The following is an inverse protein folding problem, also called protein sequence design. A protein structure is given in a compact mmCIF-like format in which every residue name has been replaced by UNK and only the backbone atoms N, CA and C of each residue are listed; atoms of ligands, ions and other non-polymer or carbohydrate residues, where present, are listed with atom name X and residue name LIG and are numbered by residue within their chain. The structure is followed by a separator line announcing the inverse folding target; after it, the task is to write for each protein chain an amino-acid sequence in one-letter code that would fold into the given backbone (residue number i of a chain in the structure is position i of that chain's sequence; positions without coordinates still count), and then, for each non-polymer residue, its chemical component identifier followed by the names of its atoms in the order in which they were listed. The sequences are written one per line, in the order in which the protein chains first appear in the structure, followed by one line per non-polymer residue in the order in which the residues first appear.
data_IF_355897757779
#
_entry.id   IF_355897757779
#
_cell.length_a   1.000
_cell.length_b   1.000
_cell.length_c   1.000
_cell.angle_alpha   90.00
_cell.angle_beta   90.00
_cell.angle_gamma   90.00
#
_symmetry.space_group_name_H-M   'P 1'
#
loop_
_entity.id
_entity.type
_entity.pdbx_description
1 polymer ?
#
# COMPACT_ATOMS: atom_id res chain seq x y z
N UNK A 1 -8.21 -0.66 -27.36
CA UNK A 1 -8.26 0.91 -26.62
C UNK A 1 -8.33 0.85 -24.89
N UNK A 2 -7.45 1.18 -24.49
CA UNK A 2 -6.99 1.20 -23.19
C UNK A 2 -8.76 1.95 -22.41
N UNK A 3 -8.79 1.84 -21.57
CA UNK A 3 -10.09 2.01 -20.68
C UNK A 3 -9.95 2.77 -19.54
N UNK A 4 -10.00 4.26 -19.45
CA UNK A 4 -9.95 4.81 -18.32
C UNK A 4 -11.85 5.11 -17.35
N UNK A 5 -11.25 4.34 -15.95
CA UNK A 5 -12.40 4.37 -15.17
C UNK A 5 -12.19 5.39 -14.08
N UNK A 6 -12.94 6.17 -14.03
CA UNK A 6 -12.81 7.51 -13.68
C UNK A 6 -13.83 7.70 -12.53
N UNK A 7 -13.79 8.21 -11.04
CA UNK A 7 -14.47 8.10 -9.98
C UNK A 7 -14.47 9.76 -9.26
N UNK A 8 -14.97 10.52 -8.65
CA UNK A 8 -15.05 11.19 -7.70
C UNK A 8 -15.79 11.06 -6.46
N UNK A 9 -14.98 10.71 -5.32
CA UNK A 9 -14.97 10.04 -4.30
C UNK A 9 -15.16 11.30 -3.18
N UNK A 10 -16.02 11.31 -1.99
CA UNK A 10 -15.28 11.74 -0.60
C UNK A 10 -14.59 11.17 0.42
N UNK A 11 -14.48 11.44 0.75
CA UNK A 11 -13.21 11.11 2.33
C UNK A 11 -14.70 10.62 3.24
N UNK A 12 -15.07 9.62 3.54
CA UNK A 12 -15.91 9.39 4.61
C UNK A 12 -15.54 8.41 5.91
N UNK A 13 -16.16 8.42 7.09
CA UNK A 13 -15.66 7.56 8.32
C UNK A 13 -16.22 6.40 7.95
N UNK A 14 -15.71 4.84 8.19
CA UNK A 14 -15.70 3.88 7.91
C UNK A 14 -14.61 3.08 8.38
N UNK A 15 -14.87 1.83 9.38
CA UNK A 15 -13.19 1.27 9.76
C UNK A 15 -13.31 1.11 10.84
N UNK A 16 -12.12 0.12 11.36
CA UNK A 16 -11.53 0.35 13.17
C UNK A 16 -11.39 1.70 13.48
N UNK A 17 -10.83 2.62 12.00
CA UNK A 17 -10.98 4.35 12.68
C UNK A 17 -12.03 5.34 12.13
N UNK A 18 -12.08 6.08 13.97
CA UNK A 18 -13.41 6.54 14.10
C UNK A 18 -13.31 7.92 12.69
N UNK A 19 -12.80 7.86 12.04
CA UNK A 19 -12.80 8.96 10.60
C UNK A 19 -12.33 8.31 9.65
N UNK A 20 -12.62 9.11 8.57
CA UNK A 20 -12.44 8.26 6.99
C UNK A 20 -11.89 7.47 6.77
N UNK A 21 -11.04 6.58 7.06
CA UNK A 21 -10.05 5.99 6.60
C UNK A 21 -10.33 4.58 6.39
N UNK A 22 -11.31 4.20 5.30
CA UNK A 22 -11.59 2.44 4.96
C UNK A 22 -13.04 2.41 3.91
N UNK A 23 -13.54 3.56 3.62
CA UNK A 23 -14.51 3.92 2.77
C UNK A 23 -14.52 5.58 1.71
N UNK A 24 -15.13 5.27 1.23
CA UNK A 24 -15.09 6.25 -0.60
C UNK A 24 -16.72 6.21 -0.31
N UNK A 25 -17.24 7.47 -0.61
CA UNK A 25 -18.83 8.05 -1.06
C UNK A 25 -18.55 8.75 -2.36
N UNK A 26 -19.18 7.74 -3.45
CA UNK A 26 -19.16 8.67 -4.84
C UNK A 26 -20.16 9.28 -4.82
N UNK A 27 -19.38 10.74 -5.23
CA UNK A 27 -20.03 11.70 -4.98
C UNK A 27 -21.43 11.98 -6.27
N UNK A 28 -20.46 11.08 -7.55
CA UNK A 28 -21.28 11.28 -8.68
C UNK A 28 -21.13 9.36 -8.86
N UNK A 29 -21.87 8.86 -9.96
CA UNK A 29 -22.13 7.33 -10.67
C UNK A 29 -20.24 7.21 -11.12
N UNK A 30 -19.78 6.23 -11.11
CA UNK A 30 -18.56 6.54 -11.44
C UNK A 30 -18.66 6.03 -13.26
N UNK A 31 -17.76 6.19 -13.84
CA UNK A 31 -17.89 5.90 -15.24
C UNK A 31 -16.60 5.37 -16.24
N UNK A 32 -16.72 5.50 -17.32
CA UNK A 32 -15.67 4.54 -17.97
C UNK A 32 -15.61 5.56 -19.15
N UNK A 33 -14.09 5.89 -19.46
CA UNK A 33 -13.94 6.19 -20.83
C UNK A 33 -12.66 6.05 -21.44
N UNK A 34 -13.49 4.82 -22.76
CA UNK A 34 -12.44 4.46 -23.77
C UNK A 34 -11.64 5.24 -24.32
N UNK A 35 -9.87 5.23 -24.35
CA UNK A 35 -9.38 6.47 -24.60
C UNK A 35 -8.78 5.96 -25.77
N UNK A 36 -8.52 7.04 -27.13
CA UNK A 36 -8.38 7.12 -28.45
C UNK A 36 -6.98 7.56 -28.33
N UNK A 37 -6.00 8.54 -27.83
CA UNK A 37 -5.28 8.87 -27.59
C UNK A 37 -4.70 10.03 -26.83
N UNK A 38 -3.31 9.79 -26.32
CA UNK A 38 -2.57 9.57 -25.03
C UNK A 38 -2.37 11.42 -25.12
N UNK A 39 -2.64 12.27 -23.89
CA UNK A 39 -3.18 11.81 -22.39
C UNK A 39 -4.52 11.26 -22.33
N UNK A 40 -4.82 10.93 -21.25
CA UNK A 40 -6.58 11.21 -21.09
C UNK A 40 -6.52 12.46 -20.00
N UNK A 41 -6.93 13.15 -19.62
CA UNK A 41 -7.02 14.64 -19.17
C UNK A 41 -8.69 14.24 -18.70
N UNK A 42 -8.65 15.02 -17.27
CA UNK A 42 -9.79 14.96 -16.79
C UNK A 42 -9.63 16.18 -15.71
N UNK A 43 -10.92 16.92 -14.91
CA UNK A 43 -10.79 18.35 -14.00
C UNK A 43 -11.61 18.13 -13.06
N UNK A 44 -11.49 17.97 -11.38
CA UNK A 44 -11.83 18.22 -10.52
C UNK A 44 -11.90 19.28 -9.79
N UNK A 45 -13.37 19.71 -10.06
CA UNK A 45 -14.03 20.96 -9.57
C UNK A 45 -13.09 21.48 -7.98
N UNK A 46 -12.61 22.46 -7.59
CA UNK A 46 -11.77 22.83 -6.24
C UNK A 46 -13.46 22.18 -5.38
N UNK A 47 -14.67 22.59 -5.13
CA UNK A 47 -15.96 21.97 -4.53
C UNK A 47 -16.32 21.57 -5.65
N UNK A 48 -17.35 20.24 -4.95
CA UNK A 48 -17.99 19.21 -5.47
C UNK A 48 -18.76 19.00 -4.32
N UNK A 49 -20.54 19.43 -4.30
CA UNK A 49 -21.96 19.55 -4.24
C UNK A 49 -22.39 18.21 -4.58
N UNK A 50 -22.94 17.26 -3.93
CA UNK A 50 -23.94 16.15 -4.40
C UNK A 50 -25.34 16.39 -2.93
N UNK A 51 -26.31 15.49 -3.27
CA UNK A 51 -27.57 15.39 -2.55
C UNK A 51 -27.04 14.17 -1.93
N UNK A 52 -27.53 13.25 -0.63
CA UNK A 52 -27.44 11.64 -0.38
C UNK A 52 -28.57 11.17 -0.69
N UNK A 53 -28.69 9.72 -0.84
CA UNK A 53 -30.05 9.00 -0.84
C UNK A 53 -31.02 9.86 -0.28
N UNK A 54 -30.72 10.02 1.32
CA UNK A 54 -31.91 10.89 2.43
C UNK A 54 -32.24 12.42 2.09
N UNK A 55 -31.69 13.01 1.35
CA UNK A 55 -31.86 14.60 0.52
C UNK A 55 -30.95 15.48 1.08
N UNK A 56 -30.10 15.14 1.96
CA UNK A 56 -29.19 16.00 2.37
C UNK A 56 -27.91 16.32 1.21
N UNK A 57 -27.72 17.75 1.41
CA UNK A 57 -26.82 18.21 0.45
C UNK A 57 -25.80 18.32 1.38
N UNK A 58 -24.66 17.74 0.37
CA UNK A 58 -23.13 17.83 1.22
C UNK A 58 -22.28 18.64 0.40
N UNK A 59 -21.25 18.94 0.60
CA UNK A 59 -19.75 19.87 -0.06
C UNK A 59 -18.84 19.17 0.15
N UNK A 60 -17.92 19.44 -0.41
CA UNK A 60 -16.12 18.89 -0.24
C UNK A 60 -15.55 19.54 -1.27
N UNK A 61 -14.32 20.03 -0.41
CA UNK A 61 -13.03 20.56 -1.34
C UNK A 61 -12.04 19.17 -1.83
N UNK A 62 -11.83 19.84 -2.91
CA UNK A 62 -10.92 18.50 -3.53
C UNK A 62 -9.58 18.52 -3.07
N UNK A 63 -8.84 17.69 -3.01
CA UNK A 63 -7.76 17.07 -2.24
C UNK A 63 -6.73 16.33 -3.07
N UNK A 64 -7.04 15.65 -3.57
CA UNK A 64 -5.83 15.41 -4.74
C UNK A 64 -6.72 14.29 -5.89
N UNK A 65 -5.89 14.00 -7.40
CA UNK A 65 -5.95 12.57 -7.85
C UNK A 65 -5.00 11.45 -7.45
N UNK A 66 -5.51 10.26 -7.28
CA UNK A 66 -4.99 9.13 -7.44
C UNK A 66 -5.22 8.95 -8.36
N UNK A 67 -4.18 7.91 -8.63
CA UNK A 67 -3.75 7.26 -10.18
C UNK A 67 -3.42 5.86 -10.77
N UNK A 68 -3.93 4.98 -10.71
CA UNK A 68 -3.46 3.41 -10.89
C UNK A 68 -3.45 3.00 -12.30
N UNK A 69 -2.73 2.19 -12.38
CA UNK A 69 -2.35 1.56 -13.90
C UNK A 69 -1.95 2.63 -15.01
N UNK A 70 -1.37 3.71 -15.02
CA UNK A 70 -1.02 4.83 -15.57
C UNK A 70 0.47 3.87 -16.30
N UNK A 71 0.59 4.56 -17.18
CA UNK A 71 1.89 4.25 -18.15
C UNK A 71 3.20 4.34 -17.22
N UNK A 72 3.39 5.28 -16.66
CA UNK A 72 4.44 5.81 -16.37
C UNK A 72 4.36 5.41 -14.44
N UNK A 73 3.03 4.36 -14.30
CA UNK A 73 2.97 4.00 -13.02
C UNK A 73 2.34 4.38 -11.95
N UNK A 74 1.57 3.86 -10.85
CA UNK A 74 0.78 4.71 -9.86
C UNK A 74 1.24 6.03 -9.19
N UNK A 75 0.47 7.23 -9.31
CA UNK A 75 0.96 8.21 -8.58
C UNK A 75 -0.46 8.97 -7.68
N UNK A 76 -0.18 10.25 -7.03
CA UNK A 76 -0.72 11.39 -6.63
C UNK A 76 -0.29 12.59 -7.24
N UNK A 77 -1.73 13.34 -7.36
CA UNK A 77 -1.30 14.67 -8.09
C UNK A 77 -2.50 15.55 -6.87
N UNK A 78 -1.94 16.78 -6.54
CA UNK A 78 -2.62 17.83 -5.61
C UNK A 78 -3.11 18.75 -7.20
N UNK A 79 -2.65 18.84 -8.41
CA UNK A 79 -3.42 19.56 -9.11
C UNK A 79 -4.92 19.27 -9.56
N UNK A 80 -5.79 20.00 -9.46
CA UNK A 80 -7.35 19.70 -9.97
C UNK A 80 -7.23 18.94 -11.50
N UNK A 81 -6.15 19.90 -12.34
CA UNK A 81 -6.13 19.57 -13.39
C UNK A 81 -5.54 18.31 -13.84
N UNK A 82 -5.89 17.48 -14.40
CA UNK A 82 -5.45 16.22 -14.60
C UNK A 82 -4.71 15.51 -15.80
N UNK A 83 -3.64 15.09 -16.29
CA UNK A 83 -3.54 14.54 -17.31
C UNK A 83 -2.49 13.15 -16.75
N UNK A 84 -2.90 12.05 -17.87
CA UNK A 84 -2.29 10.76 -17.29
C UNK A 84 -1.83 10.08 -18.80
N UNK A 85 -0.60 9.92 -18.88
CA UNK A 85 -0.46 8.60 -19.49
C UNK A 85 -0.80 7.82 -20.13
N UNK A 86 -1.72 7.56 -21.02
CA UNK A 86 -2.13 6.33 -21.22
C UNK A 86 -1.29 5.12 -22.46
N UNK A 87 -1.49 3.87 -21.47
CA UNK A 87 -0.49 2.66 -21.96
C UNK A 87 -1.74 2.19 -22.68
N UNK A 88 -1.40 0.47 -22.80
CA UNK A 88 -1.96 -0.46 -22.88
C UNK A 88 -2.91 -1.37 -22.05
N UNK A 89 -2.64 -0.75 -20.38
CA UNK A 89 -3.64 -1.57 -19.50
C UNK A 89 -4.50 -0.46 -18.97
N UNK A 90 -6.06 -1.05 -18.67
CA UNK A 90 -6.56 -0.13 -18.28
C UNK A 90 -6.03 0.48 -16.58
N UNK A 91 -6.59 1.92 -16.18
CA UNK A 91 -6.17 3.04 -15.85
C UNK A 91 -7.53 3.52 -14.76
N UNK A 92 -7.08 3.15 -13.50
CA UNK A 92 -7.71 4.01 -12.39
C UNK A 92 -7.60 5.38 -12.01
N UNK A 93 -8.53 6.26 -12.19
CA UNK A 93 -8.46 7.83 -11.74
C UNK A 93 -9.55 7.98 -10.78
N UNK A 94 -9.07 8.11 -9.97
CA UNK A 94 -9.98 8.75 -8.45
C UNK A 94 -9.53 9.76 -7.79
N UNK A 95 -10.46 10.79 -7.81
CA UNK A 95 -10.41 12.49 -7.60
C UNK A 95 -10.77 12.05 -5.92
N UNK A 96 -10.27 12.57 -5.16
CA UNK A 96 -10.62 12.45 -3.94
C UNK A 96 -10.80 13.82 -3.42
N UNK A 97 -12.39 14.20 -2.33
CA UNK A 97 -12.41 15.62 -2.02
C UNK A 97 -12.52 14.90 -0.19
N UNK A 98 -12.52 16.55 0.16
CA UNK A 98 -12.17 16.05 2.19
C UNK A 98 -13.75 16.49 2.05
N UNK A 99 -14.64 16.07 2.81
CA UNK A 99 -15.97 17.12 3.12
C UNK A 99 -15.84 18.15 4.18
N UNK A 100 -16.61 19.77 3.31
CA UNK A 100 -16.66 20.58 3.88
C UNK A 100 -18.29 20.89 5.32
N UNK A 101 -17.40 21.45 5.79
CA UNK A 101 -18.13 21.49 7.63
C UNK A 101 -17.89 20.55 7.99
N UNK A 102 -17.14 20.92 9.51
CA UNK A 102 -16.51 20.02 10.63
C UNK A 102 -17.39 19.19 11.35
N UNK A 103 -17.37 18.25 12.04
CA UNK A 103 -18.16 17.62 13.41
C UNK A 103 -18.74 18.22 13.84
N UNK A 104 -19.10 19.56 14.42
CA UNK A 104 -19.62 20.85 14.66
C UNK A 104 -19.14 21.03 15.77
N UNK A 105 -18.67 19.66 16.77
CA UNK A 105 -18.25 20.67 18.30
C UNK A 105 -16.77 19.46 19.10
N UNK A 106 -16.08 20.10 17.98
CA UNK A 106 -14.45 19.16 18.24
C UNK A 106 -13.62 19.64 18.81
N UNK A 107 -12.74 19.44 20.09
CA UNK A 107 -11.86 19.83 19.99
C UNK A 107 -10.55 20.09 19.02
N UNK A 108 -9.90 21.29 18.62
CA UNK A 108 -8.62 20.87 17.84
C UNK A 108 -7.65 19.81 17.80
N UNK A 109 -7.40 19.16 16.76
CA UNK A 109 -6.85 18.02 16.25
C UNK A 109 -6.14 17.65 14.84
N UNK A 110 -5.75 17.22 14.60
CA UNK A 110 -4.89 16.45 13.25
C UNK A 110 -5.14 15.11 12.64
N UNK A 111 -6.19 15.21 11.83
CA UNK A 111 -6.68 14.07 11.03
C UNK A 111 -5.64 13.47 10.37
N UNK A 112 -5.28 12.48 10.25
CA UNK A 112 -4.36 11.91 9.67
C UNK A 112 -4.82 10.17 9.06
N UNK A 113 -4.13 10.17 8.24
CA UNK A 113 -3.87 8.52 7.81
C UNK A 113 -3.13 8.01 6.61
N UNK A 114 -2.42 6.97 6.74
CA UNK A 114 -1.99 6.68 5.41
C UNK A 114 -2.44 5.72 3.97
N UNK A 115 -2.23 6.23 3.01
CA UNK A 115 -2.32 6.37 1.79
C UNK A 115 -1.26 5.54 0.60
N UNK A 116 -2.21 4.30 0.61
CA UNK A 116 -0.94 2.80 -0.82
C UNK A 116 -1.23 3.91 -2.44
N UNK A 117 -0.41 4.48 -2.79
CA UNK A 117 -0.33 4.94 -3.61
C UNK A 117 -0.63 3.76 -4.93
N UNK A 118 0.00 2.91 -4.57
CA UNK A 118 -0.34 1.50 -5.57
C UNK A 118 -1.80 0.97 -5.99
N UNK A 119 -2.19 0.81 -4.79
CA UNK A 119 -3.43 0.13 -4.45
C UNK A 119 -4.96 1.25 -4.76
N UNK A 120 -4.60 2.83 -4.17
CA UNK A 120 -5.31 3.88 -4.86
C UNK A 120 -6.48 3.79 -3.78
N UNK A 121 -5.86 3.26 -2.42
CA UNK A 121 -6.73 3.38 -1.23
C UNK A 121 -6.07 3.29 0.18
N UNK A 122 -6.83 3.73 0.92
CA UNK A 122 -5.79 4.02 2.22
C UNK A 122 -5.56 2.54 3.35
N UNK A 123 -4.69 2.58 4.21
CA UNK A 123 -3.97 1.33 4.79
C UNK A 123 -4.97 1.56 6.25
N UNK A 124 -4.89 -0.32 6.63
CA UNK A 124 -6.03 -0.48 7.62
C UNK A 124 -4.51 -1.01 8.33
N UNK A 125 -3.46 -0.49 8.51
CA UNK A 125 -2.65 -1.09 9.96
C UNK A 125 -1.73 0.40 10.25
N UNK A 126 -1.15 0.15 11.16
CA UNK A 126 -0.35 1.41 11.87
C UNK A 126 0.54 1.85 11.50
N UNK A 127 0.97 3.04 11.19
CA UNK A 127 1.67 3.62 10.29
C UNK A 127 2.96 4.95 10.89
N UNK A 128 2.20 5.62 12.31
CA UNK A 128 2.73 6.62 12.97
C UNK A 128 3.03 6.44 14.86
N UNK A 129 4.08 7.47 14.68
CA UNK A 129 4.46 7.33 16.45
C UNK A 129 4.11 9.09 16.42
N UNK A 130 3.75 9.46 17.86
CA UNK A 130 3.34 10.74 18.47
C UNK A 130 4.69 10.73 19.37
N UNK A 131 4.98 11.77 19.59
CA UNK A 131 5.74 12.90 20.55
C UNK A 131 5.67 14.35 21.20
N UNK A 132 5.55 14.17 22.01
CA UNK A 132 6.12 14.02 23.64
C UNK A 132 4.90 12.93 23.85
N UNK A 133 3.81 13.22 23.92
CA UNK A 133 2.34 12.75 24.31
C UNK A 133 2.68 11.42 23.51
N UNK A 134 3.60 10.42 23.52
CA UNK A 134 3.65 8.72 23.16
C UNK A 134 2.52 8.17 23.43
N UNK A 135 1.66 8.14 24.49
CA UNK A 135 0.27 7.82 24.24
C UNK A 135 -0.68 7.95 23.08
N UNK A 136 -0.32 8.80 22.77
CA UNK A 136 -1.68 9.59 21.64
C UNK A 136 -1.10 8.66 19.91
N UNK A 137 0.24 7.91 20.39
CA UNK A 137 0.32 6.83 19.17
C UNK A 137 -0.84 6.05 18.89
N UNK A 138 -1.58 5.34 19.85
CA UNK A 138 -2.21 4.44 19.65
C UNK A 138 -3.59 4.84 19.13
N UNK A 139 -3.65 6.00 19.83
CA UNK A 139 -5.23 7.32 19.73
C UNK A 139 -5.06 7.42 17.55
N UNK A 140 -3.92 8.04 17.20
CA UNK A 140 -3.11 8.12 15.98
C UNK A 140 -3.84 7.03 15.43
N UNK A 141 -3.29 6.18 15.44
CA UNK A 141 -3.19 4.76 14.64
C UNK A 141 -4.48 4.03 14.56
N UNK A 142 -5.56 4.18 15.41
CA UNK A 142 -6.87 3.62 16.09
C UNK A 142 -8.05 4.37 15.22
N UNK A 143 -7.79 5.77 15.75
CA UNK A 143 -8.75 6.57 15.46
C UNK A 143 -8.33 7.51 14.35
N UNK A 144 -7.06 7.65 13.88
CA UNK A 144 -6.68 8.49 12.81
C UNK A 144 -6.48 10.11 12.99
N UNK A 145 -6.67 10.55 14.38
CA UNK A 145 -6.81 11.67 15.02
C UNK A 145 -5.90 11.77 16.12
N UNK A 146 -4.85 13.16 16.07
CA UNK A 146 -4.41 13.25 16.89
C UNK A 146 -4.57 14.92 17.69
N UNK A 147 -5.04 14.91 18.68
CA UNK A 147 -5.78 16.08 19.72
C UNK A 147 -4.24 17.18 19.86
N UNK A 148 -4.31 18.31 19.51
CA UNK A 148 -3.36 19.82 19.51
C UNK A 148 -3.78 20.04 20.80
N UNK A 149 -3.77 19.47 21.78
CA UNK A 149 -3.66 20.13 23.25
C UNK A 149 -2.43 21.16 23.63
N UNK A 150 -1.39 20.18 22.82
CA UNK A 150 0.07 20.33 23.00
C UNK A 150 0.42 20.24 21.59
N UNK A 151 1.85 21.30 21.04
CA UNK A 151 2.42 21.13 19.98
C UNK A 151 2.67 19.22 20.19
N UNK A 152 2.54 18.93 18.86
CA UNK A 152 2.96 17.45 18.60
C UNK A 152 3.97 17.06 17.89
N UNK A 153 4.95 15.85 17.53
CA UNK A 153 5.26 15.52 16.55
C UNK A 153 4.73 14.39 16.11
N UNK A 154 4.06 13.89 15.01
CA UNK A 154 4.03 12.94 14.28
C UNK A 154 4.88 12.18 13.13
N UNK A 155 5.20 11.35 13.35
CA UNK A 155 6.19 10.67 12.67
C UNK A 155 5.67 9.16 12.08
N UNK A 156 5.50 9.77 10.79
CA UNK A 156 5.45 8.73 9.99
C UNK A 156 6.61 7.14 9.61
N UNK A 157 6.26 6.10 10.18
CA UNK A 157 6.70 4.99 9.92
C UNK A 157 7.96 4.66 7.99
N UNK A 158 9.13 4.69 8.06
CA UNK A 158 9.82 4.81 6.93
C UNK A 158 9.00 3.86 5.77
N UNK A 159 8.65 2.68 6.39
CA UNK A 159 7.84 1.66 5.62
C UNK A 159 6.64 1.04 6.06
N UNK A 160 5.78 0.71 5.36
CA UNK A 160 4.40 -0.47 5.53
C UNK A 160 4.80 -1.59 4.83
N UNK A 161 5.22 -2.65 5.40
CA UNK A 161 5.21 -4.05 4.57
C UNK A 161 6.65 -3.99 3.35
N UNK A 162 6.08 -3.52 2.26
CA UNK A 162 7.03 -3.21 0.98
C UNK A 162 6.87 -1.59 0.67
N UNK A 163 5.85 -1.10 1.32
CA UNK A 163 6.13 0.65 0.50
C UNK A 163 6.48 1.12 1.73
N UNK A 164 6.93 2.31 0.92
CA UNK A 164 8.17 3.21 1.59
C UNK A 164 7.24 4.19 1.25
N UNK A 165 7.13 4.97 2.61
CA UNK A 165 7.05 6.52 2.47
C UNK A 165 7.47 7.43 1.72
N UNK A 166 7.05 8.37 0.94
CA UNK A 166 7.00 8.91 -0.25
C UNK A 166 7.00 10.51 0.23
N UNK A 167 6.08 10.69 1.02
CA UNK A 167 5.65 12.53 1.24
C UNK A 167 5.15 12.31 2.51
N UNK A 168 4.51 13.08 3.52
CA UNK A 168 2.62 14.12 3.87
C UNK A 168 2.62 14.80 2.87
N UNK A 169 1.45 15.01 2.25
CA UNK A 169 0.51 16.44 2.21
C UNK A 169 -0.02 16.94 3.26
N UNK A 170 -0.03 18.08 3.77
CA UNK A 170 -1.25 18.86 4.71
C UNK A 170 -2.19 19.43 3.11
N UNK A 171 -3.12 18.86 3.58
CA UNK A 171 -4.39 19.36 2.98
C UNK A 171 -5.02 20.48 3.50
N UNK A 172 -5.21 20.36 4.63
CA UNK A 172 -6.01 22.04 5.56
C UNK A 172 -5.28 22.24 6.63
N UNK A 173 -5.03 23.04 6.76
CA UNK A 173 -4.34 23.90 8.07
C UNK A 173 -5.01 25.01 8.54
N UNK A 174 -5.20 24.92 9.80
CA UNK A 174 -6.09 25.93 10.71
C UNK A 174 -5.39 26.52 11.62
N UNK A 175 -5.09 28.01 12.70
CA UNK A 175 -4.60 28.68 11.39
C UNK A 175 -3.63 28.72 10.39
N UNK A 176 -3.29 29.11 9.40
CA UNK A 176 -2.27 29.01 7.88
C UNK A 176 -1.23 28.92 8.65
N UNK A 177 -0.40 27.91 8.40
CA UNK A 177 0.99 27.78 9.24
C UNK A 177 1.45 27.62 10.05
N UNK A 178 0.38 27.17 11.17
CA UNK A 178 0.51 26.70 12.29
C UNK A 178 0.78 25.20 12.30
N UNK A 179 0.99 23.99 11.60
CA UNK A 179 1.21 23.36 11.30
C UNK A 179 2.21 22.82 9.81
N UNK A 180 3.16 21.47 10.05
CA UNK A 180 4.36 21.81 9.04
C UNK A 180 4.83 20.36 8.70
N UNK A 181 5.25 20.00 7.43
CA UNK A 181 5.72 18.82 7.00
C UNK A 181 7.34 19.03 7.16
N UNK A 182 8.37 18.23 7.82
CA UNK A 182 9.84 18.21 7.36
C UNK A 182 9.96 16.05 7.06
N UNK A 183 9.95 15.85 6.44
CA UNK A 183 10.15 14.66 5.35
C UNK A 183 9.37 13.84 5.82
N UNK A 184 9.19 12.76 6.99
CA UNK A 184 8.57 11.65 7.87
C UNK A 184 8.18 12.61 8.99
N UNK A 185 8.33 13.88 9.12
CA UNK A 185 7.75 14.43 10.89
C UNK A 185 6.51 15.05 10.31
N UNK A 186 5.46 15.08 10.88
CA UNK A 186 4.28 16.25 11.04
C UNK A 186 4.48 17.08 12.23
N UNK A 187 4.69 18.54 12.06
CA UNK A 187 4.64 19.38 13.40
C UNK A 187 3.78 19.24 13.56
N UNK A 188 2.92 19.89 14.93
CA UNK A 188 0.96 20.44 14.91
C UNK A 188 1.47 21.36 15.58
N UNK A 189 0.98 22.48 15.90
CA UNK A 189 0.95 23.51 16.46
C UNK A 189 0.13 23.16 17.77
N UNK A 190 -0.37 23.87 18.97
CA UNK A 190 -0.84 23.66 20.11
C UNK A 190 -2.09 24.68 19.87
N UNK A 191 -3.37 23.94 19.81
CA UNK A 191 -4.90 24.30 18.98
C UNK A 191 -4.66 24.59 17.33
N UNK A 192 -4.01 23.93 17.02
CA UNK A 192 -4.27 23.90 15.35
C UNK A 192 -5.42 22.87 14.68
N UNK A 193 -5.64 22.79 13.72
CA UNK A 193 -6.54 22.09 13.05
C UNK A 193 -5.76 21.36 11.49
N UNK A 194 -5.83 20.47 11.48
CA UNK A 194 -5.23 20.03 10.03
C UNK A 194 -5.66 18.59 9.44
N UNK A 195 -5.47 18.53 8.19
CA UNK A 195 -5.85 17.25 7.50
C UNK A 195 -4.41 17.15 6.98
N UNK A 196 -3.81 15.59 6.91
CA UNK A 196 -3.02 15.18 6.56
C UNK A 196 -2.49 14.18 6.17
N UNK A 197 -2.19 13.54 4.80
CA UNK A 197 -1.86 12.15 4.39
C UNK A 197 -0.50 11.59 4.14
N UNK A 198 -0.04 10.66 4.82
CA UNK A 198 1.49 10.02 4.45
C UNK A 198 0.83 9.14 3.20
N UNK A 199 1.68 9.72 1.84
CA UNK A 199 1.30 8.65 1.02
C UNK A 199 2.92 7.44 1.03
N UNK A 200 2.47 6.13 1.23
CA UNK A 200 3.65 5.51 0.65
C UNK A 200 3.16 4.29 -0.87
N UNK A 201 4.47 3.70 -1.57
CA UNK A 201 4.61 3.25 -2.79
C UNK A 201 5.24 2.52 -2.42
N UNK A 202 5.41 1.52 -3.02
CA UNK A 202 6.71 0.49 -3.62
C UNK A 202 7.29 1.25 -4.56
N UNK A 203 8.83 1.40 -4.08
CA UNK A 203 10.29 1.55 -4.58
C UNK A 203 10.18 1.29 -6.24
N UNK A 204 10.10 2.53 -7.10
CA UNK A 204 10.26 2.24 -8.24
C UNK A 204 11.59 2.13 -8.75
N UNK A 205 11.85 1.09 -9.69
CA UNK A 205 12.60 0.96 -9.90
C UNK A 205 13.39 0.13 -9.08
N UNK A 206 13.07 -0.77 -7.94
CA UNK A 206 14.28 -1.15 -7.08
C UNK A 206 13.60 -2.79 -6.76
N UNK A 207 14.48 -3.78 -7.48
CA UNK A 207 14.46 -5.31 -7.03
C UNK A 207 13.19 -5.87 -8.12
N UNK A 208 13.32 -6.42 -9.53
CA UNK A 208 13.06 -7.60 -9.77
C UNK A 208 12.98 -8.45 -8.95
N UNK A 209 12.24 -8.64 -8.02
CA UNK A 209 12.14 -9.68 -7.10
C UNK A 209 12.28 -10.71 -8.21
N UNK A 210 13.42 -11.60 -8.37
CA UNK A 210 13.47 -12.71 -9.32
C UNK A 210 12.20 -13.51 -9.41
N UNK A 211 12.02 -12.54 -10.56
CA UNK A 211 10.41 -13.74 -11.16
C UNK A 211 10.74 -14.95 -11.31
N UNK A 212 10.45 -15.88 -10.07
CA UNK A 212 10.88 -17.38 -10.08
C UNK A 212 9.75 -17.62 -11.87
N UNK A 213 10.70 -18.22 -12.57
CA UNK A 213 9.97 -18.42 -13.77
C UNK A 213 8.92 -19.02 -13.48
N UNK A 214 7.71 -18.65 -14.52
CA UNK A 214 6.26 -19.18 -13.94
C UNK A 214 5.94 -20.60 -13.68
N UNK A 215 7.03 -21.31 -14.54
CA UNK A 215 7.43 -23.01 -14.11
C UNK A 215 8.16 -23.38 -12.47
N UNK A 216 8.96 -22.86 -12.32
CA UNK A 216 9.28 -22.70 -11.33
C UNK A 216 8.69 -22.20 -9.99
N UNK A 217 7.77 -21.31 -9.93
CA UNK A 217 6.27 -21.24 -9.08
C UNK A 217 5.36 -22.61 -9.21
N UNK A 218 5.17 -22.77 -10.60
CA UNK A 218 3.97 -24.15 -10.42
C UNK A 218 5.08 -25.56 -9.74
N UNK A 219 6.12 -25.76 -10.33
CA UNK A 219 6.83 -26.21 -10.12
C UNK A 219 6.79 -26.67 -8.01
N UNK A 220 7.47 -24.97 -7.56
CA UNK A 220 7.38 -25.53 -6.25
C UNK A 220 5.88 -25.82 -5.70
N UNK A 221 5.24 -24.95 -5.77
CA UNK A 221 3.58 -25.36 -5.84
C UNK A 221 3.00 -27.23 -5.64
N UNK A 222 3.61 -27.83 -6.79
CA UNK A 222 3.32 -29.44 -7.30
C UNK A 222 4.42 -29.74 -6.62
N UNK A 223 5.46 -29.49 -6.02
CA UNK A 223 6.54 -30.30 -5.01
C UNK A 223 5.62 -29.88 -3.64
N UNK A 224 5.43 -28.92 -3.25
CA UNK A 224 4.61 -29.04 -1.97
C UNK A 224 3.64 -29.84 -2.06
N UNK A 225 2.54 -29.96 -2.53
CA UNK A 225 1.27 -30.86 -3.05
C UNK A 225 1.71 -32.07 -3.25
N UNK A 226 3.27 -32.47 -4.04
CA UNK A 226 3.17 -33.79 -4.21
C UNK A 226 4.14 -34.75 -3.02
N UNK A 227 4.98 -33.55 -2.32
CA UNK A 227 5.36 -34.22 -0.97
C UNK A 227 4.29 -34.49 0.54
N UNK A 228 3.03 -33.18 0.32
CA UNK A 228 1.64 -33.97 1.19
C UNK A 228 0.37 -34.59 0.16
N UNK A 229 0.91 -35.02 -0.68
CA UNK A 229 -0.33 -35.86 -1.40
C UNK A 229 0.58 -37.09 -1.52
N UNK A 230 2.08 -37.40 -2.20
CA UNK A 230 2.39 -38.51 -2.33
C UNK A 230 3.18 -39.37 -1.68
N UNK A 231 4.08 -38.32 -0.80
CA UNK A 231 5.38 -38.49 -0.22
C UNK A 231 4.81 -38.83 1.41
N UNK A 232 3.64 -39.21 1.91
CA UNK A 232 2.94 -39.37 3.06
C UNK A 232 2.71 -38.17 4.22
N UNK A 233 3.06 -37.12 4.06
CA UNK A 233 2.79 -36.00 4.60
C UNK A 233 4.20 -35.24 5.33
N UNK A 234 4.18 -34.59 5.85
CA UNK A 234 5.05 -33.66 7.12
C UNK A 234 5.05 -34.39 7.78
N UNK A 235 6.09 -35.23 8.38
CA UNK A 235 5.90 -36.36 9.66
C UNK A 235 6.82 -35.37 10.33
N UNK A 236 6.15 -35.79 12.00
CA UNK A 236 7.06 -35.13 13.24
C UNK A 236 8.58 -35.59 13.14
N UNK A 237 8.98 -36.57 11.95
CA UNK A 237 10.63 -36.19 11.64
C UNK A 237 11.08 -35.60 10.39
N UNK A 238 10.31 -34.88 10.03
CA UNK A 238 10.44 -34.28 8.62
C UNK A 238 9.91 -35.29 7.35
N UNK A 239 10.07 -34.62 5.90
CA UNK A 239 10.10 -35.56 4.74
C UNK A 239 10.53 -37.08 4.66
N UNK A 240 9.94 -37.65 4.30
CA UNK A 240 10.42 -39.02 4.01
C UNK A 240 11.37 -39.63 2.66
N UNK A 241 11.87 -40.03 2.72
CA UNK A 241 13.43 -40.16 1.91
C UNK A 241 12.81 -40.07 0.83
N UNK A 242 13.01 -39.72 -0.96
CA UNK A 242 14.75 -39.26 -1.18
C UNK A 242 14.42 -37.81 -0.76
N UNK A 243 13.62 -36.93 -0.32
CA UNK A 243 13.54 -35.67 -0.35
C UNK A 243 14.47 -35.02 0.60
N UNK A 244 14.77 -35.23 2.16
CA UNK A 244 14.97 -34.42 2.72
C UNK A 244 16.38 -33.92 2.51
N UNK A 245 17.55 -34.10 2.10
CA UNK A 245 18.16 -33.06 1.51
C UNK A 245 18.06 -31.68 0.68
N UNK A 246 16.92 -31.86 -0.04
CA UNK A 246 16.38 -30.56 -0.63
C UNK A 246 15.57 -29.59 0.22
N UNK A 247 14.84 -30.62 0.37
CA UNK A 247 13.62 -29.60 1.83
C UNK A 247 14.60 -29.55 2.76
N UNK A 248 15.40 -29.92 3.45
CA UNK A 248 16.59 -29.09 4.22
C UNK A 248 17.20 -27.41 3.48
N UNK A 249 17.52 -27.76 2.61
CA UNK A 249 18.65 -27.10 1.94
C UNK A 249 17.48 -25.56 1.49
N UNK A 250 15.90 -26.25 0.93
CA UNK A 250 15.04 -24.74 0.74
C UNK A 250 14.73 -24.18 2.33
N UNK A 251 14.40 -25.17 3.41
CA UNK A 251 14.27 -24.34 4.71
C UNK A 251 15.53 -23.12 5.28
N UNK A 252 16.96 -23.63 5.14
CA UNK A 252 17.69 -22.94 5.03
C UNK A 252 17.77 -21.61 4.67
N UNK A 253 17.46 -21.76 3.29
CA UNK A 253 17.15 -20.67 2.41
C UNK A 253 16.25 -19.69 3.13
N UNK A 254 15.44 -20.40 3.40
CA UNK A 254 14.14 -19.49 3.96
C UNK A 254 14.30 -18.67 4.94
N UNK A 255 14.90 -19.43 6.21
CA UNK A 255 15.43 -18.66 6.93
C UNK A 255 16.58 -17.62 6.94
N UNK A 256 17.74 -18.03 5.96
CA UNK A 256 18.47 -17.23 5.49
C UNK A 256 17.65 -15.71 5.28
N UNK A 257 16.57 -16.35 4.45
CA UNK A 257 16.26 -14.43 3.58
C UNK A 257 14.93 -14.26 4.91
N UNK A 258 14.75 -14.85 6.11
CA UNK A 258 14.26 -14.44 7.15
C UNK A 258 15.33 -13.27 8.07
N UNK A 259 15.84 -14.16 8.23
CA UNK A 259 17.33 -13.78 8.91
C UNK A 259 17.63 -11.94 8.56
N UNK A 260 17.68 -12.39 6.94
CA UNK A 260 18.02 -11.42 5.80
C UNK A 260 17.02 -9.86 6.38
N UNK A 261 16.12 -9.99 6.34
CA UNK A 261 14.95 -9.29 6.50
C UNK A 261 15.65 -8.60 7.81
N UNK A 262 16.21 -8.87 8.95
CA UNK A 262 16.48 -8.23 10.26
C UNK A 262 17.74 -7.29 9.81
N UNK A 263 18.73 -7.36 9.29
CA UNK A 263 19.86 -6.39 8.78
C UNK A 263 19.47 -5.39 8.26
N UNK A 264 20.49 -4.27 8.14
CA UNK A 264 20.45 -2.68 7.29
C UNK A 264 19.94 -3.02 5.99
N UNK A 265 19.78 -1.83 4.92
CA UNK A 265 19.16 -1.84 3.52
C UNK A 265 20.19 -2.59 2.72
N UNK A 266 21.79 -2.68 2.82
CA UNK A 266 22.73 -3.29 2.09
C UNK A 266 22.81 -4.72 2.24
N UNK A 267 22.82 -5.21 3.47
CA UNK A 267 22.83 -6.58 4.10
C UNK A 267 21.56 -7.29 3.55
N UNK A 268 20.37 -6.66 3.90
CA UNK A 268 18.93 -6.79 3.24
C UNK A 268 19.06 -7.79 1.91
N UNK A 269 19.42 -6.55 0.67
CA UNK A 269 19.74 -6.95 -0.75
C UNK A 269 20.60 -7.95 -1.08
N UNK A 270 21.72 -8.01 -0.38
CA UNK A 270 22.92 -9.05 -0.65
C UNK A 270 22.24 -10.56 -0.21
N UNK A 271 21.63 -10.39 1.22
CA UNK A 271 21.50 -11.46 2.07
C UNK A 271 20.07 -12.09 1.13
N UNK A 272 19.11 -11.69 0.85
CA UNK A 272 17.88 -11.97 0.03
C UNK A 272 18.03 -12.64 -1.45
N UNK A 273 18.93 -11.81 -2.18
CA UNK A 273 19.51 -12.08 -3.01
C UNK A 273 20.23 -13.26 -3.62
N UNK A 274 20.99 -13.74 -2.45
CA UNK A 274 21.52 -14.61 -1.95
C UNK A 274 20.97 -16.27 -1.65
N UNK A 275 20.18 -15.94 -0.84
CA UNK A 275 18.85 -16.83 -0.49
C UNK A 275 18.01 -17.29 -1.78
N UNK A 276 17.97 -16.20 -2.48
CA UNK A 276 17.12 -16.64 -3.92
C UNK A 276 17.80 -17.32 -4.86
N UNK A 277 18.85 -17.27 -4.78
CA UNK A 277 19.97 -18.08 -5.80
C UNK A 277 19.76 -19.31 -5.45
N UNK A 278 20.05 -19.00 -4.10
CA UNK A 278 20.06 -20.55 -3.37
C UNK A 278 18.85 -21.37 -3.78
N UNK A 279 17.71 -21.07 -3.43
CA UNK A 279 15.93 -21.36 -3.56
C UNK A 279 16.03 -21.68 -5.14
N UNK A 280 16.32 -20.75 -6.04
CA UNK A 280 16.65 -21.74 -7.36
C UNK A 280 17.25 -22.90 -7.85
N UNK A 281 18.71 -22.60 -7.53
CA UNK A 281 19.51 -23.67 -7.87
C UNK A 281 19.09 -25.21 -6.99
N UNK A 282 18.53 -25.30 -5.76
CA UNK A 282 17.86 -26.40 -4.90
C UNK A 282 16.56 -26.86 -5.55
N UNK A 283 15.24 -25.96 -6.39
CA UNK A 283 14.60 -26.11 -6.80
C UNK A 283 14.46 -27.01 -8.07
N UNK A 284 15.98 -26.48 -8.87
CA UNK A 284 16.18 -26.88 -10.16
C UNK A 284 17.01 -28.34 -10.34
N UNK A 285 17.90 -28.35 -8.94
CA UNK A 285 17.93 -30.07 -8.37
C UNK A 285 16.37 -31.01 -8.30
N UNK A 286 16.04 -30.46 -7.64
CA UNK A 286 14.97 -31.20 -7.20
C UNK A 286 13.69 -31.72 -8.31
N UNK A 287 13.96 -30.97 -9.39
CA UNK A 287 13.07 -30.57 -10.41
C UNK A 287 13.74 -32.43 -11.64
N UNK A 288 15.41 -32.17 -11.31
CA UNK A 288 15.98 -32.99 -12.05
C UNK A 288 16.04 -34.59 -11.53
N UNK A 289 15.93 -34.93 -9.99
CA UNK A 289 15.53 -35.80 -9.16
C UNK A 289 14.31 -36.07 -9.73
N UNK A 290 13.30 -35.61 -9.54
CA UNK A 290 11.84 -36.14 -10.16
C UNK A 290 11.94 -36.54 -11.48
N UNK A 291 12.55 -36.33 -12.25
CA UNK A 291 12.55 -36.37 -13.43
C UNK A 291 12.93 -37.85 -13.75
N UNK A 292 14.48 -38.05 -12.96
CA UNK A 292 15.07 -39.21 -12.76
C UNK A 292 14.27 -40.08 -12.57
N UNK A 293 13.59 -40.08 -11.14
CA UNK A 293 12.86 -41.11 -10.19
C UNK A 293 11.56 -41.23 -11.37
N UNK A 294 10.88 -40.51 -11.78
CA UNK A 294 10.09 -41.09 -12.80
C UNK A 294 10.32 -42.20 -13.75
N UNK A 295 11.62 -41.82 -14.21
CA UNK A 295 12.12 -42.87 -15.29
C UNK A 295 12.48 -44.28 -15.11
N UNK A 296 12.88 -44.06 -13.37
CA UNK A 296 13.53 -45.37 -13.16
C UNK A 296 11.98 -46.36 -12.72
N UNK A 297 11.19 -45.76 -12.19
CA UNK A 297 9.78 -46.14 -12.06
C UNK A 297 8.91 -47.23 -12.98
N UNK A 298 9.44 -46.78 -14.46
CA UNK A 298 8.37 -47.28 -15.35
C UNK A 298 9.78 -48.62 -16.18
#
# INVERSE_FOLDING_TARGET
MPVVHTRYVTYTAAGRRRHPGSSAADITAPFDNTVSSSPYTDWAPPTANWTDGDGVVHSANFAFWSVTGSANGAYVSTNPALSVPVGDTPIGVTAWYLPTGGDGIGEPGTYIDAFDVDVGDFFDDDFVSVAPDTDLSFNANEDGLVPTRAPEQITAFAAIGPRLLQSWQLLVVSPAGADSVNGAVLSTAAKSMAVAFAFYQRPRGGSTVPKLDGRVYEAGVRILFGVTADGGGLTDKGPVPPWEPLVRELANAMALAYAGRQGGAETRLAVVSAAAKQLGATAAKLSRAMVEEAKQGL
#
